data_IF_887819301619
#
_entry.id   IF_887819301619
#
_cell.length_a   1.000
_cell.length_b   1.000
_cell.length_c   1.000
_cell.angle_alpha   90.00
_cell.angle_beta   90.00
_cell.angle_gamma   90.00
#
_symmetry.space_group_name_H-M   'P 1'
#
loop_
_entity.id
_entity.type
_entity.pdbx_description
1 polymer ?
#
# COMPACT_ATOMS: atom_id res chain seq x y z
N UNK A 1 27.73 -1.98 17.71
CA UNK A 1 27.20 -0.72 17.00
C UNK A 1 25.64 -1.66 15.98
N UNK A 2 24.70 -1.21 15.67
CA UNK A 2 23.84 -1.44 14.99
C UNK A 2 24.02 -2.30 13.65
N UNK A 3 23.49 -3.25 13.54
CA UNK A 3 23.64 -3.73 12.30
C UNK A 3 23.09 -3.17 11.05
N UNK A 4 22.98 -2.53 9.80
CA UNK A 4 22.69 -2.19 8.92
C UNK A 4 22.31 -3.61 8.14
N UNK A 5 20.84 -3.24 7.12
CA UNK A 5 20.62 -4.02 6.39
C UNK A 5 19.92 -3.42 5.03
N UNK A 6 20.99 -3.81 3.56
CA UNK A 6 20.97 -3.29 3.10
C UNK A 6 19.73 -3.50 2.05
N UNK A 7 18.94 -3.06 0.76
CA UNK A 7 18.31 -3.08 0.18
C UNK A 7 18.38 -4.51 -0.88
N UNK A 8 19.49 -4.85 -1.28
CA UNK A 8 20.00 -5.94 -1.65
C UNK A 8 19.56 -7.30 -0.61
N UNK A 9 20.41 -7.22 0.52
CA UNK A 9 19.83 -7.91 1.61
C UNK A 9 18.51 -8.27 1.76
N UNK A 10 17.73 -7.45 1.83
CA UNK A 10 16.69 -7.33 1.79
C UNK A 10 15.55 -8.06 0.97
N UNK A 11 16.05 -8.13 -0.42
CA UNK A 11 15.56 -8.93 -1.73
C UNK A 11 16.35 -10.45 -1.48
N UNK A 12 17.04 -9.90 -1.09
CA UNK A 12 17.80 -12.03 -1.29
C UNK A 12 16.85 -12.66 0.14
N UNK A 13 17.00 -12.17 1.18
CA UNK A 13 15.85 -13.05 2.64
C UNK A 13 14.78 -12.78 2.29
N UNK A 14 14.05 -12.12 1.07
CA UNK A 14 12.78 -12.03 1.48
C UNK A 14 12.25 -12.30 0.22
N UNK A 15 11.45 -13.22 -0.44
CA UNK A 15 10.80 -13.10 -1.35
C UNK A 15 9.52 -12.89 -1.50
N UNK A 16 8.59 -12.49 -2.68
CA UNK A 16 7.10 -11.98 -2.45
C UNK A 16 6.10 -12.91 -1.56
N UNK A 17 5.86 -14.01 -1.68
CA UNK A 17 5.23 -14.93 -1.17
C UNK A 17 5.23 -14.66 0.25
N UNK A 18 6.56 -14.89 1.10
CA UNK A 18 6.50 -14.63 2.24
C UNK A 18 6.34 -13.26 2.85
N UNK A 19 6.55 -11.84 1.91
CA UNK A 19 5.96 -11.03 1.73
C UNK A 19 4.38 -10.66 2.35
N UNK A 20 3.84 -11.62 1.48
CA UNK A 20 2.34 -11.46 1.41
C UNK A 20 1.92 -12.12 2.67
N UNK A 21 2.53 -13.16 3.36
CA UNK A 21 2.20 -14.05 3.91
C UNK A 21 2.38 -13.22 5.34
N UNK A 22 3.45 -12.20 5.97
CA UNK A 22 3.75 -11.33 6.44
C UNK A 22 2.46 -10.49 6.85
N UNK A 23 2.54 -9.88 5.79
CA UNK A 23 1.15 -8.87 5.73
C UNK A 23 -0.10 -9.61 5.71
N UNK A 24 -0.40 -10.59 5.81
CA UNK A 24 -2.00 -11.39 5.67
C UNK A 24 -1.59 -11.48 7.42
N UNK A 25 -0.68 -12.05 7.96
CA UNK A 25 -0.41 -12.53 9.60
C UNK A 25 -0.79 -10.80 10.07
N UNK A 26 -0.56 -9.92 9.63
CA UNK A 26 -0.07 -8.76 10.59
C UNK A 26 -1.40 -7.83 10.74
N UNK A 27 -2.25 -7.87 9.60
CA UNK A 27 -3.64 -7.31 9.64
C UNK A 27 -4.23 -8.28 10.39
N UNK A 28 -4.59 -9.66 10.23
CA UNK A 28 -5.06 -10.63 11.34
C UNK A 28 -4.82 -9.90 12.74
N UNK A 29 -3.35 -10.05 13.10
CA UNK A 29 -2.86 -9.82 14.60
C UNK A 29 -3.39 -8.03 15.09
N UNK A 30 -3.23 -7.43 14.03
CA UNK A 30 -3.60 -5.90 14.30
C UNK A 30 -5.24 -5.65 14.35
N UNK A 31 -6.38 -6.55 13.69
CA UNK A 31 -7.50 -6.81 14.04
C UNK A 31 -8.01 -7.23 15.41
N UNK A 32 -7.08 -8.31 15.86
CA UNK A 32 -7.00 -8.56 16.84
C UNK A 32 -6.56 -7.84 18.14
N UNK A 33 -5.78 -7.05 17.89
CA UNK A 33 -4.97 -6.22 18.89
C UNK A 33 -3.78 -6.78 19.26
N UNK A 34 -3.16 -7.72 18.62
CA UNK A 34 -1.68 -8.34 18.87
C UNK A 34 -1.00 -7.03 18.37
N UNK A 35 -0.99 -6.69 17.16
CA UNK A 35 0.16 -6.21 16.80
C UNK A 35 -0.25 -4.17 17.36
N UNK A 36 0.55 -3.65 17.22
CA UNK A 36 0.53 -2.20 17.85
C UNK A 36 0.95 -1.18 16.53
N UNK A 37 0.04 0.13 17.14
CA UNK A 37 0.65 0.98 15.85
C UNK A 37 0.63 2.11 16.66
N UNK A 38 1.56 2.82 16.80
CA UNK A 38 1.72 4.21 17.44
C UNK A 38 1.28 5.63 16.13
N UNK A 39 1.39 6.63 17.36
CA UNK A 39 0.96 7.80 16.55
C UNK A 39 1.60 8.17 15.44
N UNK A 40 1.53 8.85 14.08
CA UNK A 40 2.40 9.19 13.58
C UNK A 40 2.84 10.91 13.80
N UNK A 41 3.62 10.93 14.03
CA UNK A 41 4.43 12.66 14.39
C UNK A 41 4.90 13.21 12.78
N UNK A 42 4.29 14.63 12.72
CA UNK A 42 4.85 14.89 11.16
C UNK A 42 5.11 16.37 11.48
N UNK A 43 6.33 16.73 11.29
CA UNK A 43 6.49 18.14 11.50
C UNK A 43 7.18 18.93 9.57
N UNK A 44 6.08 19.89 9.66
CA UNK A 44 5.78 20.36 8.27
C UNK A 44 6.53 21.41 8.18
N UNK A 45 7.53 22.02 7.11
CA UNK A 45 8.31 23.16 6.78
C UNK A 45 7.29 23.84 5.00
N UNK A 46 6.95 24.46 4.86
CA UNK A 46 6.20 24.63 3.55
C UNK A 46 5.84 23.35 2.77
N UNK A 47 6.35 22.73 1.54
CA UNK A 47 6.03 21.96 1.06
C UNK A 47 6.69 20.51 1.14
N UNK A 48 8.02 20.53 2.47
CA UNK A 48 8.63 20.02 2.83
C UNK A 48 8.14 19.32 4.35
N UNK A 49 8.31 17.58 4.31
CA UNK A 49 7.58 16.89 6.09
C UNK A 49 8.82 16.32 6.22
N UNK A 50 8.89 15.96 7.27
CA UNK A 50 9.32 15.10 8.12
C UNK A 50 8.50 14.11 9.07
N UNK A 51 9.05 12.72 9.43
CA UNK A 51 7.95 11.75 9.75
C UNK A 51 8.40 10.80 10.80
N UNK A 52 7.77 10.22 12.00
CA UNK A 52 8.88 9.17 12.64
C UNK A 52 7.17 8.37 13.07
N UNK A 53 7.36 7.51 13.36
CA UNK A 53 6.21 6.51 14.24
C UNK A 53 6.44 5.54 14.25
N UNK A 54 6.01 5.08 15.70
CA UNK A 54 6.90 3.18 16.35
C UNK A 54 5.55 2.43 15.82
N UNK A 55 5.78 1.17 15.61
CA UNK A 55 4.80 0.07 15.53
C UNK A 55 5.92 -1.37 15.92
N UNK A 56 4.93 -1.97 16.07
CA UNK A 56 5.09 -3.68 16.58
C UNK A 56 4.31 -5.10 15.51
N UNK A 57 4.57 -5.64 15.35
CA UNK A 57 4.08 -6.40 14.26
C UNK A 57 3.21 -7.26 15.39
N UNK A 58 3.44 -8.00 15.82
CA UNK A 58 3.24 -9.18 17.04
C UNK A 58 3.43 -8.59 18.72
N UNK A 59 2.75 -9.17 19.25
CA UNK A 59 2.77 -9.20 21.29
C UNK A 59 4.15 -9.06 21.35
N UNK A 60 4.90 -10.12 21.39
CA UNK A 60 6.45 -10.15 21.98
C UNK A 60 7.37 -9.56 20.21
N UNK A 61 6.99 -9.25 19.39
CA UNK A 61 8.15 -8.94 18.30
C UNK A 61 8.83 -7.70 18.89
N UNK A 62 9.76 -7.29 17.81
CA UNK A 62 10.75 -6.12 18.32
C UNK A 62 10.06 -5.04 17.60
N UNK A 63 10.17 -3.86 18.55
CA UNK A 63 9.26 -2.55 17.94
C UNK A 63 10.46 -1.62 16.95
N UNK A 64 9.64 -1.55 15.85
CA UNK A 64 10.39 -0.60 14.94
C UNK A 64 10.22 0.61 15.22
N UNK A 65 11.11 1.62 14.79
CA UNK A 65 10.83 3.11 14.08
C UNK A 65 11.32 3.27 12.93
N UNK A 66 9.87 3.92 12.36
CA UNK A 66 10.39 4.48 11.05
C UNK A 66 10.50 5.79 11.18
N UNK A 67 11.47 6.72 10.28
CA UNK A 67 11.61 7.54 10.39
C UNK A 67 11.92 8.06 8.70
N UNK A 68 11.39 9.17 8.47
CA UNK A 68 11.70 9.71 6.82
C UNK A 68 11.62 11.30 6.85
N UNK A 69 11.94 11.73 5.43
CA UNK A 69 11.49 12.79 5.16
C UNK A 69 10.52 12.77 3.44
N UNK A 70 9.90 14.02 2.96
CA UNK A 70 9.28 14.20 2.49
C UNK A 70 9.57 15.85 1.61
N UNK A 71 10.54 15.89 0.44
CA UNK A 71 11.12 17.20 -0.22
C UNK A 71 10.89 16.56 -1.64
N UNK A 72 9.54 17.97 -1.92
CA UNK A 72 9.19 17.44 -3.74
C UNK A 72 10.18 18.54 -4.16
N UNK A 73 11.00 19.36 -3.66
CA UNK A 73 12.13 20.40 -4.40
C UNK A 73 13.14 19.35 -5.00
N UNK A 74 13.57 18.05 -4.33
CA UNK A 74 14.06 16.87 -4.45
C UNK A 74 14.25 16.46 -5.87
N UNK A 75 12.62 16.63 -6.51
CA UNK A 75 12.97 16.13 -8.04
C UNK A 75 13.61 16.88 -8.77
N UNK A 76 14.57 15.70 -9.76
CA UNK A 76 15.14 15.83 -10.56
C UNK A 76 16.93 16.58 -10.02
N UNK A 77 17.07 16.31 -9.01
CA UNK A 77 18.02 16.35 -8.08
C UNK A 77 19.21 14.82 -7.69
N UNK A 78 20.22 15.17 -7.44
CA UNK A 78 21.02 13.33 -7.14
C UNK A 78 20.03 13.00 -5.64
N UNK A 79 19.39 13.51 -4.86
CA UNK A 79 18.70 13.07 -3.72
C UNK A 79 17.04 12.80 -4.35
N UNK A 80 16.76 11.96 -3.29
CA UNK A 80 15.14 10.98 -3.58
C UNK A 80 14.39 12.45 -2.93
N UNK A 81 13.39 12.09 -3.33
CA UNK A 81 12.23 13.23 -3.03
C UNK A 81 11.75 12.64 -1.76
N UNK A 82 11.57 11.26 -1.80
CA UNK A 82 11.12 10.58 -0.52
C UNK A 82 12.39 10.24 0.29
N UNK A 83 12.87 9.92 1.85
CA UNK A 83 14.03 9.34 2.39
C UNK A 83 13.08 8.97 3.48
N UNK A 84 14.03 7.51 3.43
CA UNK A 84 13.06 6.48 4.68
C UNK A 84 14.35 5.57 5.35
N UNK A 85 14.44 5.81 6.65
CA UNK A 85 14.94 5.11 7.46
C UNK A 85 14.21 3.75 8.42
N UNK A 86 14.51 2.49 8.95
CA UNK A 86 14.04 2.20 9.75
C UNK A 86 15.18 1.92 10.92
N UNK A 87 14.55 1.61 12.35
CA UNK A 87 15.44 1.25 13.55
C UNK A 87 14.90 0.46 13.94
N UNK A 88 15.73 -0.64 14.40
CA UNK A 88 14.68 -1.70 15.83
C UNK A 88 15.46 -1.72 16.34
N UNK A 89 14.31 -1.58 17.77
CA UNK A 89 14.74 -1.99 19.18
C UNK A 89 14.34 -3.60 19.73
N UNK A 90 15.69 -4.07 20.52
CA UNK A 90 15.62 -4.86 21.13
C UNK A 90 14.52 -5.19 21.92
N UNK A 91 13.48 -6.50 21.91
CA UNK A 91 12.49 -6.65 22.53
C UNK A 91 13.13 -6.44 24.32
N UNK A 92 14.14 -7.02 24.35
CA UNK A 92 14.95 -7.57 25.64
C UNK A 92 15.64 -6.51 26.67
N UNK A 93 16.20 -5.64 25.74
CA UNK A 93 17.25 -5.04 26.36
C UNK A 93 16.89 -3.41 25.81
N UNK A 94 16.34 -3.01 24.46
CA UNK A 94 15.73 -1.19 24.18
C UNK A 94 17.35 -0.72 23.55
N UNK A 95 17.56 -1.82 23.26
CA UNK A 95 18.86 -1.16 22.81
C UNK A 95 18.51 -1.20 21.24
N UNK A 96 19.15 -0.21 19.71
CA UNK A 96 18.95 -0.50 18.46
C UNK A 96 19.64 -1.37 18.24
N UNK A 97 19.93 -2.50 17.95
CA UNK A 97 20.09 -3.55 17.52
C UNK A 97 20.07 -3.94 15.70
N UNK A 98 19.24 -3.12 14.83
CA UNK A 98 19.18 -2.96 13.55
C UNK A 98 18.84 -1.90 13.13
N UNK A 99 19.47 -1.42 11.33
CA UNK A 99 18.85 -0.33 10.98
C UNK A 99 18.29 -1.51 9.13
N UNK A 100 17.66 -0.53 8.91
CA UNK A 100 16.86 -1.11 7.12
C UNK A 100 16.62 0.25 6.08
N UNK A 101 16.91 -0.41 5.07
CA UNK A 101 16.28 0.91 3.91
C UNK A 101 15.08 0.35 4.05
N UNK A 102 14.34 1.64 4.46
CA UNK A 102 12.91 2.33 4.81
C UNK A 102 12.31 1.92 3.13
N UNK A 103 13.01 2.41 2.38
CA UNK A 103 12.65 2.24 1.04
C UNK A 103 12.22 0.79 0.72
N UNK A 104 13.22 0.28 0.53
CA UNK A 104 12.80 -1.01 0.26
C UNK A 104 11.88 -1.95 0.87
N UNK A 105 11.62 -1.75 2.48
CA UNK A 105 10.56 -2.69 2.99
C UNK A 105 9.41 -1.81 2.73
N UNK A 106 9.70 -0.85 2.41
CA UNK A 106 8.18 0.25 2.11
C UNK A 106 7.43 -0.25 0.51
N UNK A 107 8.25 -0.49 -0.54
CA UNK A 107 8.50 -0.95 -1.49
C UNK A 107 7.89 -2.45 -1.67
N UNK A 108 8.43 -3.15 -0.84
CA UNK A 108 7.78 -4.88 -0.70
C UNK A 108 6.54 -4.84 0.01
N UNK A 109 6.41 -3.92 1.42
CA UNK A 109 5.42 -4.23 1.93
C UNK A 109 4.26 -3.66 1.25
N UNK A 110 4.15 -2.51 0.49
CA UNK A 110 3.01 -1.99 -0.18
C UNK A 110 2.30 -3.07 -1.22
N UNK A 111 3.74 -3.31 -2.44
CA UNK A 111 2.94 -4.56 -3.26
C UNK A 111 2.05 -5.53 -2.27
N UNK A 112 2.97 -6.04 -1.36
CA UNK A 112 2.44 -7.06 -0.45
C UNK A 112 0.93 -7.22 0.19
N UNK A 113 0.69 -6.22 0.63
CA UNK A 113 -0.18 -5.64 1.58
C UNK A 113 -1.88 -5.34 0.08
N UNK A 114 -0.97 -5.19 -0.87
CA UNK A 114 -1.70 -4.96 -2.38
C UNK A 114 -2.80 -6.28 -2.26
N UNK A 115 -1.48 -7.01 -2.57
CA UNK A 115 -1.95 -8.23 -3.45
C UNK A 115 -2.50 -9.36 -1.88
N UNK A 116 -2.53 -9.06 -0.51
CA UNK A 116 -3.26 -9.68 0.18
C UNK A 116 -4.61 -8.77 -0.06
N UNK A 117 -4.98 -7.87 0.06
CA UNK A 117 -6.54 -6.84 -0.40
C UNK A 117 -7.16 -7.68 -1.50
N UNK A 118 -6.24 -7.57 -2.94
CA UNK A 118 -6.68 -8.50 -3.76
C UNK A 118 -6.70 -10.01 -4.02
N UNK A 119 -6.50 -10.72 -3.33
CA UNK A 119 -6.77 -11.94 -2.82
C UNK A 119 -8.11 -12.11 -1.81
N UNK A 120 -8.27 -10.98 -1.00
CA UNK A 120 -9.64 -11.14 -0.11
C UNK A 120 -10.47 -10.45 -0.98
N UNK A 121 -10.38 -9.41 -1.74
CA UNK A 121 -11.46 -9.07 -2.65
C UNK A 121 -12.08 -9.70 -4.15
N UNK A 122 -11.20 -10.41 -4.58
CA UNK A 122 -11.65 -11.03 -5.77
C UNK A 122 -10.84 -12.50 -5.65
N UNK A 123 -12.44 -13.28 -5.88
CA UNK A 123 -12.24 -14.52 -5.95
C UNK A 123 -12.10 -15.24 -7.86
N UNK A 124 -12.98 -14.58 -8.50
CA UNK A 124 -12.21 -14.50 -10.32
C UNK A 124 -11.01 -14.89 -10.68
N UNK A 125 -10.87 -15.15 -11.70
CA UNK A 125 -9.41 -14.85 -12.70
C UNK A 125 -9.46 -13.00 -13.15
N UNK A 126 -7.69 -13.14 -13.00
CA UNK A 126 -7.93 -12.05 -13.55
C UNK A 126 -7.52 -11.81 -14.98
N UNK A 127 -7.32 -11.49 -15.40
CA UNK A 127 -7.06 -11.24 -17.36
C UNK A 127 -6.39 -9.73 -17.56
N UNK A 128 -6.79 -8.98 -17.06
CA UNK A 128 -6.71 -7.53 -17.55
C UNK A 128 -6.28 -6.59 -16.93
N UNK A 129 -5.56 -6.18 -16.14
CA UNK A 129 -4.85 -5.38 -15.30
C UNK A 129 -4.15 -3.74 -15.81
N UNK A 130 -4.73 -2.90 -14.93
CA UNK A 130 -4.57 -1.22 -15.39
C UNK A 130 -3.51 -0.73 -14.38
N UNK A 131 -2.94 -0.19 -14.40
CA UNK A 131 -1.81 0.32 -13.51
C UNK A 131 -1.95 1.73 -13.66
N UNK A 132 -2.78 3.06 -13.47
CA UNK A 132 -2.82 4.31 -13.25
C UNK A 132 -1.46 4.83 -12.57
N UNK A 133 -0.46 5.24 -13.10
CA UNK A 133 0.59 6.12 -12.24
C UNK A 133 1.78 5.54 -12.23
N UNK A 134 2.72 5.20 -13.37
CA UNK A 134 4.28 4.42 -13.62
C UNK A 134 5.11 4.75 -12.74
N UNK A 135 4.63 5.24 -11.61
CA UNK A 135 6.01 5.57 -10.81
C UNK A 135 7.01 4.43 -9.73
N UNK A 136 7.23 4.89 -9.26
CA UNK A 136 8.25 3.65 -8.24
C UNK A 136 6.76 2.59 -7.30
N UNK A 137 6.08 2.69 -7.05
CA UNK A 137 5.27 1.94 -6.42
C UNK A 137 4.53 1.76 -8.04
N UNK A 138 4.11 2.34 -8.81
CA UNK A 138 3.42 1.67 -10.14
C UNK A 138 4.33 0.55 -10.80
N UNK A 139 5.38 0.39 -11.35
CA UNK A 139 6.09 -0.73 -11.80
C UNK A 139 6.69 -1.74 -10.41
N UNK A 140 6.44 -1.25 -9.48
CA UNK A 140 6.92 -2.50 -8.36
C UNK A 140 5.57 -3.37 -8.23
N UNK A 141 4.19 -2.81 -8.62
CA UNK A 141 3.19 -3.86 -8.72
C UNK A 141 3.21 -4.36 -9.92
N UNK A 142 3.63 -3.48 -10.80
CA UNK A 142 3.70 -4.50 -12.09
C UNK A 142 4.15 -5.43 -12.29
N UNK A 143 5.77 -5.61 -11.49
CA UNK A 143 6.76 -6.97 -11.55
C UNK A 143 6.06 -7.42 -10.98
N UNK A 144 5.46 -7.58 -9.70
CA UNK A 144 4.87 -8.57 -8.46
C UNK A 144 3.30 -8.82 -9.14
N UNK A 145 2.18 -8.12 -9.95
CA UNK A 145 1.41 -8.66 -10.61
C UNK A 145 1.65 -9.43 -11.72
N UNK A 146 2.91 -9.58 -12.85
CA UNK A 146 3.61 -10.39 -13.23
C UNK A 146 3.66 -12.20 -12.81
N UNK A 147 4.19 -12.06 -11.82
CA UNK A 147 4.92 -12.59 -11.12
C UNK A 147 3.26 -13.77 -10.89
N UNK A 148 2.44 -13.03 -10.10
CA UNK A 148 0.77 -13.74 -9.49
C UNK A 148 0.08 -14.26 -11.04
N UNK A 149 0.04 -13.06 -11.67
CA UNK A 149 -1.01 -13.28 -12.72
C UNK A 149 -0.34 -13.47 -14.21
N UNK A 150 0.47 -14.56 -14.66
CA UNK A 150 1.53 -14.39 -15.42
C UNK A 150 0.88 -14.73 -17.09
N UNK A 151 -0.41 -14.54 -16.95
CA UNK A 151 -1.49 -14.11 -18.16
C UNK A 151 -2.01 -12.93 -18.35
N UNK A 152 -2.25 -12.75 -17.18
CA UNK A 152 -3.11 -11.05 -17.27
C UNK A 152 -1.92 -10.19 -18.58
N UNK A 153 -3.03 -9.58 -18.92
CA UNK A 153 -2.48 -8.07 -19.83
C UNK A 153 -2.47 -7.36 -19.15
N UNK A 154 -1.23 -6.73 -18.80
CA UNK A 154 -0.81 -5.68 -17.73
C UNK A 154 -0.79 -4.32 -18.61
N UNK A 155 -1.22 -3.01 -18.00
CA UNK A 155 -1.40 -1.83 -19.18
C UNK A 155 -1.11 -0.82 -18.12
N UNK A 156 0.13 -0.25 -18.62
CA UNK A 156 0.25 0.88 -17.97
C UNK A 156 -0.37 1.90 -18.18
N UNK A 157 -0.87 3.40 -17.34
CA UNK A 157 -1.64 4.37 -17.74
C UNK A 157 -0.52 5.57 -17.52
N UNK A 158 -0.14 6.45 -18.39
CA UNK A 158 1.06 7.28 -17.96
C UNK A 158 1.25 8.12 -19.27
N UNK A 159 1.88 9.10 -18.76
CA UNK A 159 2.55 10.16 -19.76
C UNK A 159 4.01 9.20 -20.18
N UNK A 160 4.84 8.61 -20.06
CA UNK A 160 6.01 8.29 -19.96
C UNK A 160 5.98 7.18 -21.19
N UNK A 161 7.40 6.84 -21.78
CA UNK A 161 7.53 6.18 -23.01
C UNK A 161 8.37 5.20 -22.42
N UNK A 162 8.64 4.14 -23.25
CA UNK A 162 9.38 3.00 -23.12
C UNK A 162 9.61 2.15 -21.23
N UNK A 163 8.39 1.37 -21.23
CA UNK A 163 8.16 0.91 -20.00
C UNK A 163 8.20 -0.51 -20.30
N UNK A 164 9.06 -1.17 -20.31
CA UNK A 164 8.81 -2.94 -20.45
C UNK A 164 8.66 -3.43 -19.61
N UNK A 165 7.60 -3.20 -18.03
CA UNK A 165 7.27 -3.71 -17.35
C UNK A 165 5.85 -4.06 -18.11
N UNK A 166 5.43 -3.58 -19.30
CA UNK A 166 3.93 -3.19 -19.56
C UNK A 166 3.76 -4.04 -20.80
N UNK A 167 2.46 -4.45 -21.06
CA UNK A 167 2.21 -5.50 -22.17
C UNK A 167 1.80 -4.16 -23.28
N UNK A 168 1.21 -2.87 -22.73
CA UNK A 168 1.04 -1.86 -23.21
C UNK A 168 0.73 -0.64 -22.93
N UNK A 169 1.09 0.60 -23.05
CA UNK A 169 1.00 2.00 -22.75
C UNK A 169 0.25 2.99 -22.91
N UNK A 170 -1.14 3.30 -22.23
CA UNK A 170 -1.86 3.69 -22.64
C UNK A 170 -1.69 5.59 -22.02
N UNK A 171 -2.32 6.24 -22.67
CA UNK A 171 -2.29 7.61 -21.99
C UNK A 171 -3.42 8.34 -21.74
N UNK A 172 -4.55 7.88 -21.38
CA UNK A 172 -6.14 8.06 -20.92
C UNK A 172 -6.61 7.05 -20.23
N UNK A 173 -7.45 7.65 -19.06
CA UNK A 173 -8.01 6.67 -18.04
C UNK A 173 -8.92 5.83 -18.60
N UNK A 174 -9.44 6.18 -19.98
CA UNK A 174 -10.31 5.14 -20.64
C UNK A 174 -9.60 3.75 -21.51
N UNK A 175 -8.14 3.19 -20.87
CA UNK A 175 -7.84 2.58 -20.98
C UNK A 175 -7.97 1.35 -20.07
N UNK A 176 -8.44 1.60 -18.94
CA UNK A 176 -8.79 0.96 -17.94
C UNK A 176 -10.49 0.23 -17.69
N UNK A 177 -11.12 0.26 -19.35
CA UNK A 177 -12.24 -0.27 -19.68
C UNK A 177 -12.07 -1.29 -19.56
N UNK A 178 -13.30 -2.32 -18.78
CA UNK A 178 -12.96 -3.66 -19.12
C UNK A 178 -11.50 -4.57 -18.57
N UNK A 179 -11.12 -4.00 -17.51
CA UNK A 179 -9.95 -4.29 -16.60
C UNK A 179 -10.99 -5.04 -15.35
N UNK A 180 -9.89 -5.65 -14.94
CA UNK A 180 -10.27 -6.80 -13.78
C UNK A 180 -9.87 -6.28 -12.69
N UNK A 181 -8.75 -5.83 -12.46
CA UNK A 181 -7.89 -5.35 -11.33
C UNK A 181 -7.16 -3.48 -12.08
N UNK A 182 -7.64 -2.54 -11.40
CA UNK A 182 -6.68 -1.33 -11.47
C UNK A 182 -6.31 -1.17 -9.96
N UNK A 183 -5.06 -0.60 -10.39
CA UNK A 183 -4.11 -0.24 -9.30
C UNK A 183 -4.02 1.65 -9.67
N UNK A 184 -4.33 2.16 -8.83
CA UNK A 184 -3.96 3.78 -8.59
C UNK A 184 -2.78 4.48 -7.70
N UNK A 185 -1.60 4.49 -8.16
CA UNK A 185 -0.32 4.76 -7.77
C UNK A 185 0.08 6.23 -8.44
N UNK A 186 -1.12 7.19 -8.11
CA UNK A 186 -0.23 8.82 -8.38
C UNK A 186 -0.49 9.62 -7.51
N UNK A 187 0.26 10.94 -7.82
CA UNK A 187 0.19 11.91 -6.80
C UNK A 187 -0.45 12.75 -6.71
N UNK A 188 -1.60 12.33 -7.52
CA UNK A 188 -2.97 13.86 -7.92
C UNK A 188 -3.40 13.87 -5.92
N UNK A 189 -3.82 15.45 -6.50
CA UNK A 189 -4.76 16.34 -5.01
C UNK A 189 -6.57 15.90 -5.76
N UNK A 190 -6.22 15.93 -6.98
CA UNK A 190 -8.14 15.53 -7.20
C UNK A 190 -8.15 14.36 -7.89
N UNK A 191 -9.20 13.54 -7.65
CA UNK A 191 -9.64 12.20 -8.23
C UNK A 191 -9.01 11.96 -9.94
N UNK A 192 -8.62 11.19 -10.22
CA UNK A 192 -8.53 10.73 -11.52
C UNK A 192 -9.84 9.71 -12.00
N UNK A 193 -9.73 8.62 -11.41
CA UNK A 193 -10.57 8.20 -11.19
C UNK A 193 -12.20 7.96 -10.85
N UNK A 194 -13.20 8.45 -11.27
CA UNK A 194 -14.19 8.99 -11.20
C UNK A 194 -15.43 8.38 -11.87
N UNK A 195 -15.60 6.91 -12.93
CA UNK A 195 -16.14 6.40 -13.82
C UNK A 195 -16.74 4.83 -12.75
N UNK A 196 -17.63 4.80 -12.78
CA UNK A 196 -17.81 3.57 -12.06
C UNK A 196 -17.19 1.81 -13.47
N UNK A 197 -16.77 0.93 -12.87
CA UNK A 197 -15.86 0.34 -13.52
C UNK A 197 -16.99 -0.74 -13.31
N UNK A 198 -18.19 -1.75 -14.32
CA UNK A 198 -18.76 -2.73 -13.48
C UNK A 198 -17.41 -3.72 -13.19
N UNK A 199 -17.64 -4.56 -12.27
CA UNK A 199 -16.80 -6.18 -12.25
C UNK A 199 -15.24 -6.23 -11.32
N UNK A 200 -15.22 -4.70 -11.24
CA UNK A 200 -13.39 -4.64 -11.01
C UNK A 200 -13.10 -4.58 -9.83
N UNK A 201 -11.45 -4.64 -9.21
CA UNK A 201 -11.58 -4.58 -8.20
C UNK A 201 -10.41 -3.02 -8.30
N UNK A 202 -10.50 -2.15 -7.59
CA UNK A 202 -9.76 -0.56 -7.84
C UNK A 202 -8.63 -1.52 -6.08
N UNK A 203 -7.27 -0.64 -6.44
CA UNK A 203 -6.54 -0.43 -5.13
C UNK A 203 -5.58 0.42 -5.59
N UNK A 204 -6.23 1.83 -4.50
CA UNK A 204 -5.40 3.12 -4.43
C UNK A 204 -4.77 2.90 -3.23
N UNK A 205 -3.31 3.55 -3.67
CA UNK A 205 -2.20 3.43 -2.83
C UNK A 205 -1.56 5.29 -2.60
N UNK A 206 -2.62 5.76 -3.62
CA UNK A 206 -2.04 7.30 -3.85
C UNK A 206 -2.74 8.31 -2.51
N UNK A 207 -3.42 7.68 -1.80
CA UNK A 207 -4.51 8.98 -1.37
C UNK A 207 -4.46 8.68 0.11
N UNK A 208 -3.27 8.50 0.64
CA UNK A 208 -2.54 8.29 1.37
C UNK A 208 -2.17 9.52 2.46
N UNK A 209 -2.29 10.62 2.46
CA UNK A 209 -2.73 12.32 3.08
C UNK A 209 -4.02 12.67 2.51
N UNK A 210 -4.35 13.59 3.45
CA UNK A 210 -5.76 14.28 3.48
C UNK A 210 -5.87 15.36 1.87
N UNK A 211 -5.29 15.34 1.49
CA UNK A 211 -5.02 16.53 0.34
C UNK A 211 -4.66 15.68 -0.87
N UNK A 212 -4.88 14.09 -0.72
CA UNK A 212 -4.60 13.48 -1.63
C UNK A 212 -5.99 12.52 -2.09
N UNK A 213 -6.34 12.26 -3.14
CA UNK A 213 -7.56 11.42 -3.99
C UNK A 213 -7.66 11.29 -4.90
N UNK A 214 -7.17 9.91 -4.82
CA UNK A 214 -7.38 9.53 -7.07
C UNK A 214 -8.30 9.03 -7.51
N UNK A 215 -9.79 8.18 -6.41
CA UNK A 215 -11.19 8.17 -6.50
C UNK A 215 -12.15 9.06 -6.11
N UNK A 216 -12.86 9.28 -7.55
CA UNK A 216 -14.57 10.02 -6.99
C UNK A 216 -15.41 9.75 -5.94
N UNK A 217 -15.97 10.82 -5.49
CA UNK A 217 -16.63 10.33 -4.04
C UNK A 217 -18.16 9.56 -4.57
N UNK A 218 -18.50 9.59 -5.76
CA UNK A 218 -19.45 8.85 -6.07
C UNK A 218 -19.12 7.48 -6.74
N UNK A 219 -18.02 7.00 -7.18
CA UNK A 219 -17.19 5.58 -7.57
C UNK A 219 -17.19 5.03 -5.98
N UNK A 220 -16.68 5.34 -5.34
CA UNK A 220 -16.67 5.37 -3.48
C UNK A 220 -17.87 4.68 -3.05
N UNK A 221 -19.04 5.51 -3.17
CA UNK A 221 -20.29 5.51 -3.03
C UNK A 221 -21.14 4.18 -3.45
N UNK A 222 -20.88 3.85 -4.88
CA UNK A 222 -21.39 2.98 -5.31
C UNK A 222 -20.41 1.80 -5.71
N UNK A 223 -19.51 1.45 -4.83
CA UNK A 223 -18.69 0.52 -4.52
C UNK A 223 -19.69 -0.70 -3.48
N UNK A 224 -19.65 -1.80 -4.11
CA UNK A 224 -20.28 -3.33 -3.29
C UNK A 224 -19.46 -3.23 -1.80
N UNK A 225 -18.32 -3.19 -2.06
CA UNK A 225 -17.38 -2.95 -1.12
C UNK A 225 -16.19 -1.77 -0.84
N UNK A 226 -15.79 -1.21 0.46
CA UNK A 226 -14.86 -0.08 0.44
C UNK A 226 -14.16 -0.96 2.01
N UNK A 227 -12.56 -1.04 1.48
CA UNK A 227 -12.11 -1.36 2.36
C UNK A 227 -10.79 -0.99 2.59
N UNK A 228 -10.39 -0.74 3.78
CA UNK A 228 -8.99 -0.14 4.35
C UNK A 228 -8.18 -0.66 4.89
N UNK A 229 -6.84 -0.27 5.34
CA UNK A 229 -5.81 -0.84 6.09
C UNK A 229 -6.30 -0.87 7.92
N UNK A 230 -6.50 0.73 7.91
CA UNK A 230 -7.10 0.88 9.13
C UNK A 230 -8.47 2.09 8.78
N UNK A 231 -9.74 1.24 9.70
CA UNK A 231 -10.89 1.95 9.72
C UNK A 231 -10.58 3.47 10.18
N UNK A 232 -10.11 4.08 11.24
CA UNK A 232 -9.55 4.80 11.99
C UNK A 232 -8.25 5.75 11.18
N UNK A 233 -7.37 5.31 10.87
CA UNK A 233 -6.42 6.10 10.03
C UNK A 233 -6.69 6.69 9.00
N UNK A 234 -7.68 5.51 7.66
CA UNK A 234 -8.17 6.07 6.55
C UNK A 234 -9.33 7.19 6.43
N UNK A 235 -10.07 7.20 7.97
CA UNK A 235 -11.28 8.61 7.97
C UNK A 235 -10.38 10.06 8.74
N UNK A 236 -9.21 9.61 8.87
CA UNK A 236 -7.78 10.63 9.30
C UNK A 236 -7.08 10.79 8.20
N UNK A 237 -6.58 10.00 7.13
CA UNK A 237 -5.30 10.07 6.32
C UNK A 237 -5.61 9.79 4.88
N UNK A 238 -7.03 9.05 4.65
CA UNK A 238 -7.19 8.73 2.66
C UNK A 238 -8.25 10.18 2.64
N UNK A 239 -7.41 10.75 1.62
CA UNK A 239 -7.91 11.80 0.78
C UNK A 239 -9.10 11.62 0.55
N UNK A 240 -9.42 10.44 -0.21
CA UNK A 240 -10.77 10.00 -1.15
C UNK A 240 -12.02 9.81 0.04
N UNK A 241 -11.35 8.71 1.31
CA UNK A 241 -12.53 8.92 1.83
C UNK A 241 -12.85 10.13 2.91
N UNK A 242 -12.16 11.16 2.81
CA UNK A 242 -12.56 12.47 3.73
C UNK A 242 -13.08 13.08 2.79
N UNK A 243 -12.98 12.93 1.51
CA UNK A 243 -13.51 14.41 0.22
C UNK A 243 -15.08 13.49 0.47
N UNK A 244 -14.80 11.62 0.23
CA UNK A 244 -16.56 11.64 0.31
C UNK A 244 -17.22 11.37 1.91
N UNK A 245 -16.86 11.30 2.75
CA UNK A 245 -17.68 11.48 4.07
C UNK A 245 -17.63 13.29 4.18
N UNK A 246 -17.26 14.06 3.72
CA UNK A 246 -17.85 14.93 3.28
C UNK A 246 -19.28 15.35 2.86
N UNK A 247 -19.83 14.37 1.72
CA UNK A 247 -21.39 14.43 1.35
C UNK A 247 -22.51 13.16 1.81
N UNK A 248 -21.83 12.03 2.18
CA UNK A 248 -22.46 11.18 3.16
C UNK A 248 -21.41 10.21 4.03
N UNK A 249 -21.92 9.10 4.67
CA UNK A 249 -21.28 8.45 5.45
C UNK A 249 -20.68 7.06 4.73
N UNK A 250 -19.45 6.96 4.60
CA UNK A 250 -19.24 5.22 3.99
C UNK A 250 -19.21 4.62 4.72
N UNK A 251 -19.78 3.38 4.91
CA UNK A 251 -19.26 1.60 4.90
C UNK A 251 -18.14 1.58 4.69
N UNK A 252 -17.12 1.76 5.51
CA UNK A 252 -15.47 1.21 5.40
C UNK A 252 -15.40 -0.20 6.22
N UNK A 253 -14.59 -1.10 5.81
CA UNK A 253 -13.91 -2.56 6.44
C UNK A 253 -12.73 -2.55 6.72
N UNK A 254 -11.80 -2.83 7.95
CA UNK A 254 -10.34 -2.80 7.83
C UNK A 254 -10.34 -4.29 7.14
N UNK A 255 -8.94 -4.14 6.49
CA UNK A 255 -8.50 -5.56 6.11
C UNK A 255 -8.49 -6.43 6.59
N UNK A 256 -7.71 -6.46 8.15
CA UNK A 256 -7.86 -7.27 9.02
C UNK A 256 -9.07 -7.96 9.60
N UNK A 257 -10.21 -7.33 9.56
CA UNK A 257 -11.49 -7.31 10.06
C UNK A 257 -11.96 -8.92 8.99
N UNK A 258 -11.72 -7.94 7.45
CA UNK A 258 -12.34 -8.98 6.50
C UNK A 258 -11.57 -10.00 6.26
N UNK A 259 -10.30 -10.20 6.42
CA UNK A 259 -9.46 -11.75 6.38
C UNK A 259 -9.97 -12.51 7.85
N UNK A 260 -10.18 -12.26 8.56
CA UNK A 260 -10.89 -12.90 9.91
C UNK A 260 -12.03 -13.13 9.96
N UNK A 261 -13.32 -12.68 9.45
CA UNK A 261 -14.70 -12.81 9.58
C UNK A 261 -14.31 -13.71 7.90
N UNK A 262 -14.78 -14.83 7.72
CA UNK A 262 -15.26 -15.64 6.55
C UNK A 262 -16.07 -14.53 5.29
N UNK A 263 -15.82 -13.67 4.80
CA UNK A 263 -16.38 -12.42 3.91
C UNK A 263 -17.48 -13.66 3.36
N UNK A 264 -18.85 -13.12 3.41
CA UNK A 264 -19.58 -13.49 2.41
C UNK A 264 -18.73 -13.59 0.65
N UNK A 265 -18.88 -14.92 0.25
CA UNK A 265 -18.37 -15.08 -1.04
C UNK A 265 -18.30 -13.97 -1.74
N UNK A 266 -17.49 -13.19 -2.39
CA UNK A 266 -17.26 -12.36 -2.86
C UNK A 266 -17.75 -12.81 -4.56
N UNK A 267 -18.48 -11.76 -4.95
CA UNK A 267 -19.27 -12.31 -6.17
C UNK A 267 -17.80 -12.19 -7.07
N UNK A 268 -17.97 -12.25 -8.25
CA UNK A 268 -17.41 -11.74 -9.64
C UNK A 268 -17.98 -10.25 -9.77
N UNK A 269 -18.97 -10.25 -9.72
CA UNK A 269 -19.58 -8.79 -10.37
C UNK A 269 -19.82 -7.71 -9.37
N UNK A 270 -18.94 -8.04 -8.11
CA UNK A 270 -18.84 -6.72 -7.28
C UNK A 270 -17.87 -6.40 -7.61
N UNK A 271 -18.14 -4.89 -7.34
CA UNK A 271 -17.09 -3.54 -7.45
C UNK A 271 -16.22 -3.16 -5.88
N UNK A 272 -15.65 -3.70 -5.76
CA UNK A 272 -14.36 -3.18 -4.81
C UNK A 272 -13.41 -2.16 -4.78
N UNK A 273 -13.31 -2.01 -3.84
CA UNK A 273 -12.69 -0.69 -3.97
C UNK A 273 -11.22 -0.80 -2.18
N UNK A 274 -10.21 -1.26 -2.46
CA UNK A 274 -9.26 -1.27 -1.66
C UNK A 274 -8.56 0.22 -0.81
N UNK A 275 -8.33 0.95 -0.29
CA UNK A 275 -8.07 1.85 0.12
C UNK A 275 -6.64 1.76 1.29
N UNK A 276 -5.52 1.90 0.75
CA UNK A 276 -3.98 1.78 1.63
C UNK A 276 -3.37 3.23 1.94
N UNK A 277 -3.47 3.56 3.10
CA UNK A 277 -2.56 4.80 3.64
C UNK A 277 -1.45 4.17 3.69
N UNK A 278 -1.01 3.28 4.08
CA UNK A 278 0.50 2.91 4.68
C UNK A 278 0.01 2.48 6.56
N UNK A 279 0.62 1.36 7.01
CA UNK A 279 0.88 1.41 8.31
C UNK A 279 1.75 1.09 8.72
N UNK A 280 2.62 1.75 10.08
CA UNK A 280 3.60 1.14 10.72
C UNK A 280 4.08 -0.43 11.10
N UNK A 281 2.95 -1.04 11.04
CA UNK A 281 2.61 -2.55 11.35
C UNK A 281 2.90 -3.35 10.18
N UNK A 282 2.76 -2.76 9.33
CA UNK A 282 3.18 -3.21 8.01
C UNK A 282 4.81 -3.69 7.76
N UNK A 283 5.60 -2.39 7.90
CA UNK A 283 6.87 -1.76 8.01
C UNK A 283 7.51 -3.37 8.67
N UNK A 284 6.58 -3.26 10.42
CA UNK A 284 7.12 -4.17 11.36
C UNK A 284 7.01 -5.79 10.94
N UNK A 285 6.23 -5.88 10.17
CA UNK A 285 5.76 -7.55 9.70
C UNK A 285 6.68 -8.02 9.03
N UNK A 286 7.51 -6.95 8.39
CA UNK A 286 8.38 -7.48 6.96
C UNK A 286 9.73 -7.31 7.83
N UNK A 287 9.99 -6.16 8.46
CA UNK A 287 11.41 -6.70 9.24
C UNK A 287 11.38 -7.83 10.10
N UNK A 288 10.52 -7.98 10.83
CA UNK A 288 10.00 -9.08 12.18
C UNK A 288 10.37 -10.47 10.93
N UNK A 289 9.66 -10.73 9.74
CA UNK A 289 10.37 -11.57 8.55
C UNK A 289 11.69 -11.63 8.30
N UNK A 290 12.07 -10.61 8.00
CA UNK A 290 13.79 -10.46 7.81
C UNK A 290 14.23 -11.26 9.13
N UNK A 291 14.64 -10.19 10.43
CA UNK A 291 14.97 -10.59 11.26
C UNK A 291 15.18 -12.61 11.75
N UNK A 292 13.61 -12.97 11.57
CA UNK A 292 13.95 -14.51 11.79
C UNK A 292 14.58 -15.58 11.07
N UNK A 293 15.07 -14.76 9.50
CA UNK A 293 15.72 -15.42 8.49
C UNK A 293 17.46 -14.92 8.30
N UNK A 294 17.67 -13.63 9.26
CA UNK A 294 19.23 -13.98 9.55
C UNK A 294 19.87 -14.91 10.27
#
# INVERSE_FOLDING_TARGET
MARSISAAEIHEICDLDSAIASQEKVFQNFAKGSAVLGPRAVLSQGDNAQFAYLARASEHGPTIIKFGSVFPGNSGSPFPVVQTSILVLSPKTGAVEYSFDGEAVTKLRTVAASLVAIQALRKSEIQKISIVGVGHQGIAHAEALRIKYPKARIIGITNKSNLNQFDEVGRDIAATEGSDLIILSTNSTTPVFEKLIDKSTVVSIGSFAPNRSEVGPDLIKSADRVVVDDVETARKQCGAIVLAEQFAPIDIKGLGETLIKASPVVSPEERNIYFSVGLGIQDAALVELILERL
#
